data_IF_985503485986
#
_entry.id   IF_985503485986
#
_cell.length_a   1.000
_cell.length_b   1.000
_cell.length_c   1.000
_cell.angle_alpha   90.00
_cell.angle_beta   90.00
_cell.angle_gamma   90.00
#
_symmetry.space_group_name_H-M   'P 1'
#
loop_
_entity.id
_entity.type
_entity.pdbx_description
1 polymer ?
#
# COMPACT_ATOMS: atom_id res chain seq x y z
N UNK A 1 -12.27 -23.62 -6.71
CA UNK A 1 -11.30 -22.82 -7.22
C UNK A 1 -9.79 -21.80 -6.69
N UNK A 2 -9.19 -22.02 -7.10
CA UNK A 2 -7.71 -21.35 -5.76
C UNK A 2 -7.97 -20.02 -7.09
N UNK A 3 -8.48 -18.99 -5.56
CA UNK A 3 -8.39 -17.62 -6.31
C UNK A 3 -7.29 -17.26 -6.08
N UNK A 4 -6.14 -17.44 -6.02
CA UNK A 4 -4.84 -16.94 -5.64
C UNK A 4 -4.70 -15.60 -6.81
N UNK A 5 -3.98 -14.55 -6.33
CA UNK A 5 -4.01 -13.40 -7.16
C UNK A 5 -2.04 -13.46 -6.96
N UNK A 6 -1.89 -12.54 -8.03
CA UNK A 6 -0.50 -12.46 -8.25
C UNK A 6 -0.24 -11.31 -7.96
N UNK A 7 0.84 -11.02 -7.12
CA UNK A 7 1.20 -9.58 -6.32
C UNK A 7 2.33 -8.94 -7.38
N UNK A 8 1.93 -7.70 -7.55
CA UNK A 8 2.95 -6.84 -8.44
C UNK A 8 3.21 -5.86 -7.77
N UNK A 9 4.27 -5.49 -7.57
CA UNK A 9 4.67 -4.37 -6.84
C UNK A 9 5.19 -3.00 -7.86
N UNK A 10 4.65 -1.72 -7.75
CA UNK A 10 4.99 -1.05 -8.54
C UNK A 10 6.53 -0.32 -8.23
N UNK A 11 6.71 0.51 -9.23
CA UNK A 11 8.44 1.37 -9.02
C UNK A 11 8.34 2.15 -7.86
N UNK A 12 6.78 2.78 -7.50
CA UNK A 12 6.69 3.91 -6.67
C UNK A 12 5.95 2.97 -5.24
N UNK A 13 5.64 1.97 -5.22
CA UNK A 13 5.63 1.21 -4.16
C UNK A 13 6.86 1.02 -3.40
N UNK A 14 7.82 0.55 -4.04
CA UNK A 14 9.07 0.23 -3.65
C UNK A 14 9.52 1.32 -2.88
N UNK A 15 9.80 2.70 -3.67
CA UNK A 15 10.29 3.97 -3.38
C UNK A 15 9.00 4.37 -2.07
N UNK A 16 7.90 3.95 -1.79
CA UNK A 16 7.14 4.29 -0.93
C UNK A 16 7.46 3.48 0.66
N UNK A 17 7.94 2.06 0.79
CA UNK A 17 8.31 1.38 1.24
C UNK A 17 9.57 1.84 1.78
N UNK A 18 10.53 2.31 0.98
CA UNK A 18 12.30 3.27 1.05
C UNK A 18 11.85 4.12 2.36
N UNK A 19 11.08 5.17 1.98
CA UNK A 19 9.92 6.63 2.83
C UNK A 19 9.26 6.10 3.72
N UNK A 20 8.78 4.93 3.96
CA UNK A 20 7.89 4.22 4.94
C UNK A 20 9.63 4.10 5.78
N UNK A 21 9.93 2.94 5.59
CA UNK A 21 11.28 2.74 6.54
C UNK A 21 11.85 3.63 7.05
N UNK A 22 12.50 5.03 5.97
CA UNK A 22 13.20 6.26 6.61
C UNK A 22 12.28 7.06 8.10
N UNK A 23 10.62 7.11 7.39
CA UNK A 23 9.55 7.74 8.90
C UNK A 23 9.66 6.71 10.00
N UNK A 24 9.79 5.65 9.72
CA UNK A 24 9.44 4.96 11.22
C UNK A 24 11.20 4.67 11.83
N UNK A 25 12.00 4.84 10.98
CA UNK A 25 13.28 5.24 11.43
C UNK A 25 13.50 6.39 12.50
N UNK A 26 13.17 7.29 11.68
CA UNK A 26 13.01 8.98 12.24
C UNK A 26 12.10 8.98 13.53
N UNK A 27 11.27 8.02 13.87
CA UNK A 27 10.51 8.01 14.85
C UNK A 27 10.22 7.11 16.03
N UNK A 28 11.34 5.99 15.73
CA UNK A 28 11.67 5.17 16.46
C UNK A 28 13.24 4.47 16.50
N UNK A 29 13.60 2.98 15.77
CA UNK A 29 14.92 2.74 15.75
C UNK A 29 14.46 2.19 14.22
N UNK A 30 16.04 2.07 13.55
CA UNK A 30 16.14 1.01 12.96
C UNK A 30 15.88 -0.46 12.50
N UNK A 31 15.81 -0.83 13.83
CA UNK A 31 15.38 -2.39 13.95
C UNK A 31 13.93 -2.71 13.99
N UNK A 32 13.29 -1.25 14.34
CA UNK A 32 11.90 -1.63 14.44
C UNK A 32 11.05 -1.30 12.91
N UNK A 33 11.94 -0.25 12.53
CA UNK A 33 11.58 0.10 11.31
C UNK A 33 11.75 -1.24 10.52
N UNK A 34 12.82 -2.17 10.45
CA UNK A 34 13.21 -3.13 9.46
C UNK A 34 12.24 -4.51 10.09
N UNK A 35 11.95 -4.73 11.37
CA UNK A 35 10.65 -5.64 11.68
C UNK A 35 9.67 -5.10 11.05
N UNK A 36 8.92 -4.14 11.25
CA UNK A 36 7.22 -3.30 11.04
C UNK A 36 7.53 -3.88 9.88
N UNK A 37 8.43 -3.31 8.77
CA UNK A 37 8.49 -3.62 6.93
C UNK A 37 8.02 -5.29 6.94
N UNK A 38 8.89 -5.74 7.66
CA UNK A 38 9.06 -7.27 7.22
C UNK A 38 7.35 -7.72 7.54
N UNK A 39 6.62 -7.32 8.91
CA UNK A 39 5.52 -7.88 9.02
C UNK A 39 4.34 -7.42 8.17
N UNK A 40 4.78 -5.81 7.20
CA UNK A 40 3.54 -5.44 6.24
C UNK A 40 4.15 -6.14 5.31
N UNK A 41 5.51 -6.77 5.04
CA UNK A 41 5.46 -7.47 3.42
C UNK A 41 5.02 -8.99 3.93
N UNK A 42 5.05 -9.88 4.44
CA UNK A 42 4.48 -10.75 5.35
C UNK A 42 2.91 -11.01 5.16
N UNK A 43 2.33 -9.84 6.07
CA UNK A 43 0.84 -9.66 5.94
C UNK A 43 0.55 -9.30 4.20
N UNK A 44 0.81 -8.63 3.76
CA UNK A 44 0.29 -8.31 1.87
C UNK A 44 0.69 -9.89 1.28
N UNK A 45 1.46 -10.31 1.62
CA UNK A 45 2.50 -12.14 0.45
C UNK A 45 0.97 -12.97 1.47
N UNK A 46 0.41 -13.07 2.07
CA UNK A 46 -0.40 -14.04 3.09
C UNK A 46 -1.88 -13.44 2.77
N UNK A 47 -2.15 -11.90 2.98
CA UNK A 47 -3.48 -12.12 2.70
C UNK A 47 -4.14 -11.49 1.81
N UNK A 48 -3.61 -11.13 0.82
CA UNK A 48 -4.01 -10.40 -0.59
C UNK A 48 -4.12 -11.45 -1.70
N UNK A 49 -3.28 -11.96 -1.94
CA UNK A 49 -3.02 -13.49 -2.83
C UNK A 49 -4.53 -14.42 -2.43
N UNK A 50 -4.83 -14.87 -0.91
CA UNK A 50 -5.77 -15.59 -0.96
C UNK A 50 -7.24 -15.04 -0.87
N UNK A 51 -7.41 -13.62 -0.16
CA UNK A 51 -8.82 -12.76 0.19
C UNK A 51 -8.71 -11.24 -0.23
N UNK A 52 -7.95 -10.65 -1.20
CA UNK A 52 -7.90 -9.38 -1.36
C UNK A 52 -9.24 -8.71 -0.84
N UNK A 53 -9.22 -7.96 -0.20
CA UNK A 53 -10.45 -7.17 0.43
C UNK A 53 -11.02 -6.33 -0.98
N UNK A 54 -12.12 -6.63 -1.32
CA UNK A 54 -12.78 -5.79 -2.67
C UNK A 54 -14.23 -5.11 -1.98
N UNK A 55 -14.26 -5.72 -0.59
CA UNK A 55 -15.54 -4.97 -0.35
C UNK A 55 -15.31 -2.75 0.51
N UNK A 56 -16.40 -2.90 -0.07
CA UNK A 56 -16.15 -1.13 0.21
C UNK A 56 -15.86 -0.94 2.18
N UNK A 57 -16.68 -1.93 2.71
CA UNK A 57 -16.12 -1.94 4.09
C UNK A 57 -15.22 -2.39 4.49
N UNK A 58 -14.43 -3.02 3.88
CA UNK A 58 -12.83 -3.64 4.09
C UNK A 58 -11.35 -2.42 3.49
N UNK A 59 -12.05 -2.29 2.39
CA UNK A 59 -11.11 -1.70 1.26
C UNK A 59 -11.68 -0.87 0.52
N UNK A 60 -12.13 0.59 0.74
CA UNK A 60 -12.69 1.65 0.11
C UNK A 60 -11.93 1.80 -1.06
N UNK A 61 -12.55 2.73 -2.29
CA UNK A 61 -11.74 3.30 -2.71
C UNK A 61 -11.36 4.53 -2.28
N UNK A 62 -10.03 4.87 -2.89
CA UNK A 62 -9.55 5.92 -2.69
C UNK A 62 -9.81 7.25 -2.64
N UNK A 63 -10.99 7.68 -2.57
CA UNK A 63 -11.09 9.18 -2.98
C UNK A 63 -9.93 9.93 -3.10
N UNK A 64 -8.74 10.28 -2.40
CA UNK A 64 -7.98 11.28 -2.55
C UNK A 64 -7.04 10.95 -3.54
N UNK A 65 -7.22 9.46 -3.89
CA UNK A 65 -6.12 9.08 -5.37
C UNK A 65 -6.75 9.23 -6.29
N UNK A 66 -8.30 9.21 -6.12
CA UNK A 66 -8.97 9.41 -7.43
C UNK A 66 -9.63 11.17 -7.90
N UNK A 67 -9.77 11.83 -6.98
CA UNK A 67 -9.56 13.09 -6.98
C UNK A 67 -8.03 13.74 -7.72
N UNK A 68 -7.18 13.01 -7.67
CA UNK A 68 -6.00 13.35 -8.21
C UNK A 68 -5.55 12.78 -9.59
N UNK A 69 -6.34 12.16 -10.36
CA UNK A 69 -6.59 11.40 -11.46
C UNK A 69 -6.15 9.85 -11.35
N UNK A 70 -6.18 9.19 -10.54
CA UNK A 70 -5.26 8.20 -10.13
C UNK A 70 -6.63 7.12 -9.43
N UNK A 71 -7.39 6.47 -10.63
CA UNK A 71 -8.53 5.56 -10.37
C UNK A 71 -8.48 4.59 -10.06
N UNK A 72 -9.48 3.64 -9.43
CA UNK A 72 -9.68 2.16 -9.24
C UNK A 72 -8.52 1.38 -8.09
N UNK A 73 -7.84 2.68 -7.29
CA UNK A 73 -7.16 2.10 -6.30
C UNK A 73 -8.06 1.91 -4.59
N UNK A 74 -7.90 1.08 -4.06
CA UNK A 74 -8.54 0.87 -2.69
C UNK A 74 -7.07 1.23 -1.54
N UNK A 75 -7.96 1.34 -0.37
CA UNK A 75 -6.90 1.51 0.58
C UNK A 75 -7.42 0.68 1.70
N UNK A 76 -6.48 -0.04 2.27
CA UNK A 76 -6.34 -1.01 3.23
C UNK A 76 -5.60 -0.46 4.28
N UNK A 77 -6.41 -1.00 5.47
CA UNK A 77 -5.02 -0.71 6.53
C UNK A 77 -4.64 -2.08 7.46
N UNK A 78 -3.34 -2.13 7.27
CA UNK A 78 -2.85 -3.17 7.33
C UNK A 78 -2.76 -3.55 8.87
N UNK A 79 -2.54 -2.33 9.64
CA UNK A 79 -2.84 -1.86 11.03
C UNK A 79 -3.04 -0.38 11.35
N UNK A 80 -2.73 -0.34 13.10
CA UNK A 80 -3.31 0.90 13.39
C UNK A 80 -2.88 2.56 12.71
N UNK A 81 -1.28 1.99 12.15
CA UNK A 81 -1.01 3.17 11.42
C UNK A 81 -0.48 3.07 10.18
N UNK A 82 -0.37 2.05 9.21
CA UNK A 82 -0.24 1.46 8.24
C UNK A 82 -1.23 1.54 6.87
N UNK A 83 -0.99 2.15 5.98
CA UNK A 83 -2.28 1.69 5.32
C UNK A 83 -1.10 1.23 3.85
N UNK A 84 -1.94 0.41 3.27
CA UNK A 84 -1.62 0.10 1.83
C UNK A 84 -2.66 0.73 0.51
N UNK A 85 -2.11 1.10 -0.31
CA UNK A 85 -3.21 1.42 -1.33
C UNK A 85 -2.88 0.34 -2.70
N UNK A 86 -3.74 -0.56 -3.08
CA UNK A 86 -3.69 -1.38 -4.40
C UNK A 86 -5.08 -1.45 -5.32
N UNK A 87 -4.24 -1.56 -6.48
CA UNK A 87 -5.78 -1.92 -7.75
C UNK A 87 -5.81 -3.81 -7.46
N UNK A 88 -7.19 -4.27 -7.69
CA UNK A 88 -7.38 -5.35 -7.78
C UNK A 88 -7.58 -5.52 -9.61
N UNK A 89 -7.32 -6.28 -10.77
CA UNK A 89 -7.28 -6.75 -11.95
C UNK A 89 -8.14 -8.11 -11.91
N UNK A 90 -9.34 -8.23 -12.11
CA UNK A 90 -9.40 -9.79 -11.66
C UNK A 90 -9.58 -10.50 -12.98
N UNK A 91 -9.40 -9.56 -13.82
CA UNK A 91 -9.04 -10.70 -15.24
C UNK A 91 -8.05 -10.92 -15.72
N UNK A 92 -6.89 -10.48 -14.86
CA UNK A 92 -5.56 -11.07 -14.82
C UNK A 92 -5.17 -11.32 -13.79
N UNK A 93 -6.13 -11.61 -12.63
CA UNK A 93 -5.79 -12.50 -11.44
C UNK A 93 -4.65 -11.80 -10.71
N UNK A 94 -4.76 -10.20 -11.07
CA UNK A 94 -3.34 -9.95 -10.40
C UNK A 94 -4.23 -8.72 -9.32
N UNK A 95 -3.25 -8.32 -8.73
CA UNK A 95 -3.40 -6.92 -7.48
C UNK A 95 -1.69 -6.33 -7.38
N UNK A 96 -2.04 -5.49 -7.87
CA UNK A 96 -1.21 -4.27 -8.14
C UNK A 96 -1.02 -3.27 -6.86
N UNK A 97 0.34 -3.50 -6.40
CA UNK A 97 0.89 -2.52 -5.14
C UNK A 97 0.84 -1.11 -5.49
N UNK A 98 0.50 0.01 -4.74
CA UNK A 98 0.42 1.09 -5.46
C UNK A 98 1.51 2.10 -4.66
N UNK A 99 1.22 2.37 -3.34
CA UNK A 99 2.63 2.78 -2.19
C UNK A 99 1.55 2.43 -0.84
N UNK A 100 2.56 2.12 0.16
CA UNK A 100 2.69 2.17 1.57
C UNK A 100 3.37 3.15 2.09
N UNK A 101 2.68 3.51 3.60
CA UNK A 101 2.69 4.30 4.17
C UNK A 101 2.05 4.58 5.17
N UNK A 102 2.97 5.66 6.35
CA UNK A 102 1.79 5.77 7.56
C UNK A 102 1.21 6.44 7.36
N UNK A 103 -0.21 6.45 8.31
CA UNK A 103 -1.44 7.33 8.03
C UNK A 103 -1.47 8.79 8.85
N UNK A 104 -0.25 8.84 9.48
CA UNK A 104 0.71 9.64 10.03
C UNK A 104 1.02 10.88 9.06
N UNK A 105 1.74 10.54 7.90
CA UNK A 105 2.01 10.79 7.01
C UNK A 105 0.98 11.50 5.99
N UNK A 106 1.26 12.76 5.28
CA UNK A 106 0.60 13.49 3.84
C UNK A 106 0.85 12.41 2.85
N UNK A 107 -0.45 12.14 2.44
CA UNK A 107 -0.41 11.42 1.44
C UNK A 107 -0.09 11.91 0.45
N UNK A 108 -0.35 13.91 -0.11
CA UNK A 108 -0.73 14.37 -0.77
C UNK A 108 0.90 14.59 -1.17
N UNK A 109 1.73 14.96 -0.14
CA UNK A 109 3.54 15.12 0.28
C UNK A 109 3.87 13.85 -0.11
N UNK A 110 3.75 12.61 -0.15
CA UNK A 110 4.68 11.57 -0.44
C UNK A 110 4.50 11.50 -2.25
N UNK A 111 3.18 11.52 -2.48
CA UNK A 111 3.04 11.34 -3.70
C UNK A 111 3.44 12.61 -4.88
N UNK A 112 3.54 13.75 -3.92
CA UNK A 112 4.75 14.70 -4.64
C UNK A 112 6.27 14.75 -4.57
N UNK A 113 6.75 13.67 -3.23
CA UNK A 113 7.76 13.34 -3.20
C UNK A 113 8.47 12.01 -4.24
N UNK A 114 7.14 11.66 -4.72
CA UNK A 114 7.30 10.55 -5.42
C UNK A 114 7.03 10.07 -6.71
N UNK A 115 7.32 12.30 -7.72
CA UNK A 115 6.46 12.79 -8.88
C UNK A 115 5.76 12.12 -9.11
N UNK A 116 4.75 11.90 -8.70
CA UNK A 116 3.34 11.49 -9.30
C UNK A 116 2.38 12.74 -9.17
N UNK A 117 2.85 13.75 -8.28
CA UNK A 117 2.00 15.14 -8.54
C UNK A 117 2.76 16.26 -8.86
N UNK A 118 2.56 16.63 -10.50
CA UNK A 118 3.06 17.92 -10.88
C UNK A 118 2.73 19.01 -10.65
#
# INVERSE_FOLDING_TARGET
>A
MNNHYIIVASPLFKLSLQRLKAFLTAAASEQLATTKLADIQQQIGQQLPTQPPTHEELAPICERLLKLGIPDYRQWQLDNHNLLFYRVNAAEQRIELLLVMDSRQSLCKLLFELNLLF
#
